data_IF_836560985793
#
_entry.id   IF_836560985793
#
_cell.length_a   1.000
_cell.length_b   1.000
_cell.length_c   1.000
_cell.angle_alpha   90.00
_cell.angle_beta   90.00
_cell.angle_gamma   90.00
#
_symmetry.space_group_name_H-M   'P 1'
#
loop_
_entity.id
_entity.type
_entity.pdbx_description
1 polymer ?
#
# COMPACT_ATOMS: atom_id res chain seq x y z
N UNK A 1 7.02 -7.65 12.28
CA UNK A 1 6.55 -6.21 12.76
C UNK A 1 6.21 -5.61 11.60
N UNK A 2 5.32 -4.61 11.23
CA UNK A 2 5.23 -3.95 10.22
C UNK A 2 5.96 -2.61 10.00
N UNK A 3 6.81 -2.50 8.98
CA UNK A 3 7.86 -1.23 8.50
C UNK A 3 6.75 -0.03 8.62
N UNK A 4 7.10 0.75 9.80
CA UNK A 4 6.33 2.04 9.88
C UNK A 4 6.92 3.16 8.96
N UNK A 5 8.42 3.20 8.45
CA UNK A 5 9.39 4.12 8.43
C UNK A 5 10.46 3.98 7.83
N UNK A 6 10.58 4.78 6.74
CA UNK A 6 12.00 4.37 5.96
C UNK A 6 12.45 5.63 5.66
N UNK A 7 13.79 5.75 6.07
CA UNK A 7 14.74 6.70 5.79
C UNK A 7 15.89 6.73 5.20
N UNK A 8 16.12 7.87 4.24
CA UNK A 8 16.99 7.50 3.14
C UNK A 8 17.90 8.80 3.23
N UNK A 9 19.46 8.75 3.55
CA UNK A 9 20.05 9.72 3.49
C UNK A 9 21.32 9.91 2.84
N UNK A 10 21.83 10.84 1.70
CA UNK A 10 22.48 10.91 0.93
C UNK A 10 22.73 11.44 -0.40
N UNK A 11 22.56 11.17 -1.42
CA UNK A 11 22.47 12.42 -2.17
C UNK A 11 21.60 13.10 -2.35
N UNK A 12 20.18 11.83 -2.37
CA UNK A 12 18.77 12.55 -2.37
C UNK A 12 18.22 12.11 -1.24
N UNK A 13 17.86 13.05 -0.34
CA UNK A 13 17.02 12.34 0.82
C UNK A 13 15.96 12.70 0.73
N UNK A 14 15.27 11.42 1.29
CA UNK A 14 13.64 11.39 1.54
C UNK A 14 13.21 10.45 2.36
N UNK A 15 12.31 10.34 3.24
CA UNK A 15 11.35 9.92 4.23
C UNK A 15 10.21 9.43 3.71
N UNK A 16 9.80 7.50 4.07
CA UNK A 16 8.60 7.41 3.56
C UNK A 16 7.62 7.00 5.01
N UNK A 17 7.03 7.41 5.18
CA UNK A 17 6.07 6.64 6.53
C UNK A 17 4.84 5.78 5.87
N UNK A 18 5.08 4.62 6.64
CA UNK A 18 3.75 4.03 6.26
C UNK A 18 2.74 4.07 7.33
N UNK A 19 1.19 4.09 6.58
CA UNK A 19 -0.25 3.98 7.44
C UNK A 19 0.15 2.53 8.00
N UNK A 20 -0.66 1.53 8.70
CA UNK A 20 -0.67 0.91 9.39
C UNK A 20 -2.29 0.27 9.73
N UNK A 21 -2.88 -0.38 9.01
CA UNK A 21 -4.27 -0.55 9.59
C UNK A 21 -4.41 -1.65 11.08
N UNK A 22 -5.23 -0.40 11.91
CA UNK A 22 -5.32 -0.81 13.67
C UNK A 22 -5.61 -2.56 13.60
N UNK A 23 -6.62 -3.05 12.29
CA UNK A 23 -6.93 -4.43 12.77
C UNK A 23 -6.33 -5.19 12.25
N UNK A 24 -5.41 -5.18 11.67
CA UNK A 24 -4.44 -5.95 10.48
C UNK A 24 -3.05 -5.96 10.20
N UNK A 25 -2.69 -6.29 9.24
CA UNK A 25 -1.59 -6.43 8.81
C UNK A 25 -1.30 -5.22 7.38
N UNK A 26 -2.60 -4.89 6.92
CA UNK A 26 -2.11 -3.79 6.23
C UNK A 26 -1.92 -2.96 6.14
N UNK A 27 -0.76 -2.12 4.99
CA UNK A 27 -0.15 -1.37 5.04
C UNK A 27 0.01 -0.25 3.73
N UNK A 28 0.35 1.26 3.80
CA UNK A 28 0.15 1.67 2.53
C UNK A 28 0.93 3.02 2.67
N UNK A 29 1.81 3.05 1.58
CA UNK A 29 2.46 4.73 1.89
C UNK A 29 1.74 6.08 2.41
N UNK A 30 2.62 6.72 2.78
CA UNK A 30 1.51 8.06 3.33
C UNK A 30 1.47 8.86 1.92
N UNK A 31 1.22 8.87 0.90
CA UNK A 31 0.64 9.83 -0.42
C UNK A 31 0.18 10.56 -0.56
N UNK A 32 0.13 11.67 0.00
CA UNK A 32 0.07 13.01 0.20
C UNK A 32 -2.06 12.64 0.27
N UNK A 33 -2.61 11.68 0.86
CA UNK A 33 -3.88 11.65 1.29
C UNK A 33 -4.14 10.82 1.95
N UNK A 34 -5.19 10.53 2.94
CA UNK A 34 -6.15 9.95 4.10
C UNK A 34 -6.09 8.50 3.18
N UNK A 35 -5.32 7.46 4.24
CA UNK A 35 -5.01 6.11 3.36
C UNK A 35 -6.74 5.44 4.04
N UNK A 36 -7.43 5.11 3.20
CA UNK A 36 -8.88 3.97 3.05
C UNK A 36 -8.56 2.96 2.56
N UNK A 37 -7.96 2.20 4.11
CA UNK A 37 -7.93 0.77 3.93
C UNK A 37 -9.19 -0.26 3.71
N UNK A 38 -10.26 0.64 3.48
CA UNK A 38 -11.63 -0.14 3.65
C UNK A 38 -11.74 -0.33 1.91
N UNK A 39 -11.47 0.40 1.21
CA UNK A 39 -10.99 0.70 -0.01
C UNK A 39 -10.24 0.23 -0.80
N UNK A 40 -9.04 0.26 -0.35
CA UNK A 40 -7.50 0.03 -1.18
C UNK A 40 -7.48 -1.53 -1.17
N UNK A 41 -8.04 -2.69 -0.61
CA UNK A 41 -7.70 -3.63 -0.44
C UNK A 41 -9.28 -4.36 -1.04
N UNK A 42 -9.01 -5.59 -1.57
CA UNK A 42 -9.91 -6.16 -2.22
C UNK A 42 -10.54 -7.19 -0.25
N UNK A 43 -11.56 -7.71 -0.43
CA UNK A 43 -12.02 -8.94 0.48
C UNK A 43 -10.86 -10.11 0.89
N UNK A 44 -9.77 -10.50 -0.08
CA UNK A 44 -8.81 -11.47 0.09
C UNK A 44 -7.62 -10.67 0.70
N UNK A 45 -7.70 -9.30 0.82
CA UNK A 45 -6.56 -8.36 1.24
C UNK A 45 -5.92 -8.09 0.10
N UNK A 46 -6.17 -8.00 -1.03
CA UNK A 46 -4.95 -7.65 -2.68
C UNK A 46 -5.03 -6.11 -2.28
N UNK A 47 -4.00 -5.82 -3.04
CA UNK A 47 -4.13 -4.10 -3.07
C UNK A 47 -4.95 -3.68 -4.30
N UNK A 48 -5.58 -2.91 -4.49
CA UNK A 48 -6.23 -2.14 -5.70
C UNK A 48 -5.92 -1.32 -6.68
N UNK A 49 -4.57 -0.47 -5.53
CA UNK A 49 -3.96 0.33 -6.69
C UNK A 49 -2.56 0.37 -6.18
N UNK A 50 -1.58 0.19 -7.22
CA UNK A 50 -0.26 0.53 -6.56
C UNK A 50 0.70 1.41 -6.24
N UNK A 51 -0.23 2.44 -7.26
CA UNK A 51 0.03 4.04 -6.64
C UNK A 51 -1.39 4.62 -7.39
N UNK A 52 -1.82 6.08 -6.56
CA UNK A 52 -3.09 6.68 -7.07
C UNK A 52 -3.33 6.47 -9.18
N UNK A 53 -4.47 5.87 -9.61
CA UNK A 53 -4.21 6.22 -10.83
C UNK A 53 -4.17 4.55 -11.59
N UNK A 54 -3.33 3.53 -10.97
CA UNK A 54 -2.92 2.61 -11.54
C UNK A 54 -3.55 1.45 -11.06
N UNK A 55 -4.54 0.72 -11.37
CA UNK A 55 -5.29 0.11 -10.67
C UNK A 55 -4.83 -1.23 -11.16
N UNK A 56 -4.71 -2.48 -10.07
CA UNK A 56 -4.47 -3.61 -10.28
C UNK A 56 -5.24 -4.96 -9.82
N UNK A 57 -5.14 -5.59 -11.06
CA UNK A 57 -6.79 -6.50 -11.08
C UNK A 57 -6.18 -7.95 -10.69
N UNK A 58 -7.12 -8.65 -10.01
CA UNK A 58 -6.47 -10.37 -9.66
C UNK A 58 -7.31 -11.16 -9.90
N UNK A 59 -6.67 -12.51 -9.96
CA UNK A 59 -7.61 -13.61 -10.55
C UNK A 59 -8.73 -14.16 -9.64
N UNK A 60 -9.01 -15.10 -9.33
CA UNK A 60 -9.79 -16.12 -9.12
C UNK A 60 -9.20 -17.25 -7.96
N UNK A 61 -7.78 -16.71 -8.33
CA UNK A 61 -6.55 -17.80 -7.61
C UNK A 61 -5.66 -16.80 -6.91
N UNK A 62 -6.10 -15.42 -6.54
CA UNK A 62 -6.03 -14.46 -6.26
C UNK A 62 -4.38 -13.93 -6.37
N UNK A 63 -4.26 -14.00 -7.61
CA UNK A 63 -2.98 -13.99 -8.73
C UNK A 63 -3.17 -12.86 -9.11
N UNK A 64 -1.83 -11.41 -8.99
CA UNK A 64 -2.13 -10.95 -10.28
C UNK A 64 -2.00 -10.53 -11.58
N UNK A 65 -3.30 -9.90 -12.26
CA UNK A 65 -3.18 -10.40 -13.39
C UNK A 65 -3.08 -9.34 -14.36
N UNK A 66 -3.13 -8.03 -14.23
CA UNK A 66 -3.17 -6.54 -14.71
C UNK A 66 -2.34 -5.88 -13.95
N UNK A 67 -1.97 -4.52 -14.15
CA UNK A 67 -1.79 -3.35 -13.42
C UNK A 67 -1.99 -2.27 -15.08
#
# INVERSE_FOLDING_TARGET
GNLLQMRHEGAHNFTRNMHVDPDSNRSMPDDDGDVDFATSFDANGNLLQLVRGQTMSWDVRNQLQHI
#
